data_IF_577610535879
#
_entry.id   IF_577610535879
#
_cell.length_a   1.000
_cell.length_b   1.000
_cell.length_c   1.000
_cell.angle_alpha   90.00
_cell.angle_beta   90.00
_cell.angle_gamma   90.00
#
_symmetry.space_group_name_H-M   'P 1'
#
loop_
_entity.id
_entity.type
_entity.pdbx_description
1 polymer ?
#
# COMPACT_ATOMS: atom_id res chain seq x y z
N UNK A 1 -64.19 -6.64 5.27
CA UNK A 1 -64.44 -6.43 6.68
C UNK A 1 -63.28 -5.63 7.17
N UNK A 2 -63.15 -4.58 7.17
CA UNK A 2 -63.46 -4.21 8.36
C UNK A 2 -61.93 -3.88 9.44
N UNK A 3 -61.49 -2.75 9.85
CA UNK A 3 -61.66 -1.64 9.98
C UNK A 3 -59.91 -0.49 9.91
N UNK A 4 -60.24 0.31 9.02
CA UNK A 4 -59.26 1.72 9.61
C UNK A 4 -59.47 2.03 11.10
N UNK A 5 -58.41 2.78 11.40
CA UNK A 5 -58.44 3.44 12.51
C UNK A 5 -57.24 4.92 12.40
N UNK A 6 -57.47 6.15 11.67
CA UNK A 6 -56.90 7.38 11.88
C UNK A 6 -56.27 7.65 13.30
N UNK A 7 -55.10 8.44 13.25
CA UNK A 7 -54.82 9.24 14.33
C UNK A 7 -53.90 10.49 14.11
N UNK A 8 -54.85 11.46 13.53
CA UNK A 8 -53.96 13.01 13.18
C UNK A 8 -53.87 13.23 15.05
N UNK A 9 -52.85 14.04 14.89
CA UNK A 9 -52.56 15.08 15.81
C UNK A 9 -51.19 15.86 15.48
N UNK A 10 -51.81 17.11 15.36
CA UNK A 10 -51.96 18.80 15.82
C UNK A 10 -50.61 19.43 15.50
N UNK A 11 -50.38 20.12 14.69
CA UNK A 11 -49.49 21.68 14.43
C UNK A 11 -49.84 22.32 15.53
N UNK A 12 -48.95 22.95 15.98
CA UNK A 12 -48.88 24.27 16.82
C UNK A 12 -47.62 25.52 16.18
N UNK A 13 -48.58 26.11 15.87
CA UNK A 13 -47.38 27.63 15.45
C UNK A 13 -47.46 27.99 16.36
N UNK A 14 -46.39 28.42 16.92
CA UNK A 14 -46.05 30.06 17.80
C UNK A 14 -45.32 31.50 17.06
N UNK A 15 -46.44 32.13 16.76
CA UNK A 15 -46.48 33.88 16.03
C UNK A 15 -46.05 34.98 17.76
N UNK A 16 -44.85 35.17 17.22
CA UNK A 16 -43.95 36.36 18.05
C UNK A 16 -43.94 37.30 17.10
N UNK A 17 -44.75 38.43 17.48
CA UNK A 17 -45.11 40.03 17.53
C UNK A 17 -43.38 40.46 17.83
N UNK A 18 -43.06 41.40 16.87
CA UNK A 18 -42.14 42.43 16.99
C UNK A 18 -42.66 43.56 17.60
N UNK A 19 -42.50 44.56 18.33
CA UNK A 19 -42.71 46.34 18.58
C UNK A 19 -41.36 46.54 18.51
N UNK A 20 -41.78 47.69 17.44
CA UNK A 20 -41.13 48.62 17.39
C UNK A 20 -41.25 50.22 18.61
N UNK A 21 -39.86 49.86 18.69
CA UNK A 21 -39.79 51.43 20.11
C UNK A 21 -39.25 52.47 18.94
N UNK A 22 -39.42 53.53 18.55
CA UNK A 22 -38.77 54.99 18.07
C UNK A 22 -38.61 55.32 19.09
N UNK A 23 -37.58 56.04 19.29
CA UNK A 23 -37.26 57.25 20.29
C UNK A 23 -35.95 58.15 19.30
N UNK A 24 -36.45 58.97 19.22
CA UNK A 24 -35.29 60.15 18.70
C UNK A 24 -34.87 61.34 19.98
N UNK A 25 -33.65 61.19 19.31
CA UNK A 25 -33.06 61.96 19.81
C UNK A 25 -31.83 62.93 19.19
N UNK A 26 -32.23 64.25 19.53
CA UNK A 26 -31.21 65.25 18.60
C UNK A 26 -30.19 64.95 19.37
N UNK A 27 -29.04 65.41 18.38
CA UNK A 27 -27.67 66.70 18.61
C UNK A 27 -26.79 66.83 19.58
N UNK A 28 -25.30 66.80 19.97
CA UNK A 28 -24.55 67.78 19.20
C UNK A 28 -23.22 67.56 18.95
N UNK A 29 -22.77 68.33 17.75
CA UNK A 29 -21.81 68.27 17.31
C UNK A 29 -20.35 68.26 18.33
N UNK A 30 -19.47 67.92 18.41
CA UNK A 30 -18.10 68.23 18.34
C UNK A 30 -16.99 67.54 17.46
N UNK A 31 -16.17 68.61 17.48
CA UNK A 31 -15.21 67.83 16.06
C UNK A 31 -13.81 67.24 16.72
N UNK A 32 -13.73 66.30 15.91
CA UNK A 32 -12.13 65.99 14.99
C UNK A 32 -11.65 65.25 16.29
N UNK A 33 -11.42 64.01 16.00
CA UNK A 33 -10.12 63.33 16.81
C UNK A 33 -9.66 62.47 15.59
N UNK A 34 -8.99 62.57 14.69
CA UNK A 34 -8.41 61.89 13.81
C UNK A 34 -7.70 60.28 14.82
N UNK A 35 -8.17 58.80 14.99
CA UNK A 35 -7.56 58.09 15.44
C UNK A 35 -7.04 57.53 14.12
N UNK A 36 -5.47 57.03 14.55
CA UNK A 36 -4.99 56.64 13.51
C UNK A 36 -4.94 55.22 13.33
N UNK A 37 -5.88 55.28 12.05
CA UNK A 37 -6.47 53.73 11.37
C UNK A 37 -5.33 52.33 11.40
N UNK A 38 -5.48 52.01 12.40
CA UNK A 38 -4.84 50.38 13.18
C UNK A 38 -5.28 49.48 11.55
N UNK A 39 -4.48 49.92 10.11
CA UNK A 39 -4.69 48.66 9.18
C UNK A 39 -3.76 47.46 10.07
N UNK A 40 -4.49 46.84 10.59
CA UNK A 40 -3.87 45.57 10.69
C UNK A 40 -3.60 45.21 9.82
N UNK A 41 -2.52 45.48 8.63
CA UNK A 41 -1.75 43.89 7.87
C UNK A 41 -2.28 43.04 7.79
N UNK A 42 -3.72 42.24 7.99
CA UNK A 42 -3.92 40.76 7.48
C UNK A 42 -2.98 40.15 6.64
N UNK A 43 -2.10 39.33 7.49
CA UNK A 43 -0.92 38.79 5.97
C UNK A 43 -1.88 38.09 5.30
N UNK A 44 -1.53 38.01 3.89
CA UNK A 44 -2.10 36.76 3.56
C UNK A 44 -1.88 35.73 3.85
N UNK A 45 -3.02 34.83 3.78
CA UNK A 45 -2.70 33.60 4.39
C UNK A 45 -1.47 32.77 3.38
N UNK A 46 -0.20 32.20 3.90
CA UNK A 46 0.93 31.74 3.23
C UNK A 46 0.20 30.51 2.01
N UNK A 47 0.92 30.49 0.74
CA UNK A 47 0.44 29.55 -0.11
C UNK A 47 0.84 28.46 0.37
N UNK A 48 -0.41 27.44 0.19
CA UNK A 48 -0.06 25.97 0.76
C UNK A 48 -0.20 24.94 0.02
N UNK A 49 0.54 23.74 0.13
CA UNK A 49 0.44 22.77 -0.85
C UNK A 49 -0.54 21.17 -0.20
N UNK A 50 -0.92 20.72 -0.77
CA UNK A 50 -0.88 19.31 0.05
C UNK A 50 -0.54 18.27 -1.05
N UNK A 51 0.59 17.41 0.43
CA UNK A 51 1.08 16.35 -0.15
C UNK A 51 0.82 14.82 0.03
N UNK A 52 0.12 14.24 -0.68
CA UNK A 52 -0.06 12.43 -0.57
C UNK A 52 1.36 11.97 -0.84
N UNK A 53 1.15 10.90 -0.70
CA UNK A 53 1.89 9.80 -0.25
C UNK A 53 1.53 8.58 -0.12
N UNK A 54 2.67 7.60 -0.33
CA UNK A 54 2.11 5.77 -0.79
C UNK A 54 3.35 5.29 -0.44
N UNK A 55 3.64 4.25 -0.46
CA UNK A 55 4.84 3.20 -0.64
C UNK A 55 4.56 1.76 0.02
N UNK A 56 5.73 1.06 -0.23
CA UNK A 56 5.55 -0.26 0.49
C UNK A 56 4.75 -1.02 0.62
N UNK A 57 4.11 -0.88 -1.19
CA UNK A 57 3.33 -2.18 -1.92
C UNK A 57 3.63 -3.26 -1.29
N UNK A 58 5.06 -3.89 -1.64
CA UNK A 58 5.57 -4.96 -0.92
C UNK A 58 4.89 -6.13 -2.03
N UNK A 59 4.46 -5.80 -2.84
CA UNK A 59 3.85 -7.02 -4.86
C UNK A 59 2.45 -6.45 -4.11
N UNK A 60 1.51 -6.17 -3.11
CA UNK A 60 0.62 -5.94 -2.98
C UNK A 60 -0.29 -5.12 -3.97
N UNK A 61 -1.11 -5.25 -5.19
CA UNK A 61 -2.13 -4.65 -5.87
C UNK A 61 -3.05 -4.56 -5.24
N UNK A 62 -3.53 -5.52 -5.00
CA UNK A 62 -4.98 -5.38 -3.95
C UNK A 62 -5.31 -6.49 -2.89
N UNK A 63 -5.31 -6.19 -1.66
CA UNK A 63 -6.24 -6.63 -0.50
C UNK A 63 -5.67 -8.28 -0.99
N UNK A 64 -5.92 -9.39 0.18
CA UNK A 64 -5.53 -10.71 -0.32
C UNK A 64 -7.00 -11.09 0.22
N UNK A 65 -7.58 -11.34 -0.93
CA UNK A 65 -9.11 -12.37 -1.00
C UNK A 65 -9.60 -12.80 0.59
N UNK A 66 -8.62 -13.66 1.17
CA UNK A 66 -8.64 -14.34 2.26
C UNK A 66 -8.74 -13.45 3.41
N UNK A 67 -8.27 -12.47 3.27
CA UNK A 67 -7.51 -12.14 4.81
C UNK A 67 -9.48 -11.27 5.29
N UNK A 68 -9.46 -11.64 6.74
CA UNK A 68 -10.75 -11.20 7.37
C UNK A 68 -10.93 -9.36 7.24
N UNK A 69 -9.79 -8.73 7.23
CA UNK A 69 -9.88 -7.19 6.74
C UNK A 69 -9.15 -7.02 5.75
N UNK A 70 -10.05 -6.97 5.22
CA UNK A 70 -9.41 -5.96 3.60
C UNK A 70 -9.00 -5.01 3.97
N UNK A 71 -7.56 -4.53 4.30
CA UNK A 71 -6.85 -2.95 3.84
C UNK A 71 -5.89 -2.74 2.67
N UNK A 72 -5.99 -2.14 1.60
CA UNK A 72 -4.99 -1.65 0.93
C UNK A 72 -5.75 -1.84 -0.18
N UNK A 73 -4.82 -1.86 -1.45
CA UNK A 73 -5.19 -1.75 -2.46
C UNK A 73 -4.82 -0.50 -3.79
N UNK A 74 -4.48 -0.85 -5.29
CA UNK A 74 -4.86 -0.08 -6.05
C UNK A 74 -6.16 0.86 -6.20
N UNK A 75 -7.25 -0.28 -6.39
CA UNK A 75 -8.81 0.52 -6.62
C UNK A 75 -9.36 1.23 -5.74
N UNK A 76 -9.05 1.04 -4.61
CA UNK A 76 -9.99 1.54 -3.36
C UNK A 76 -8.95 3.41 -3.36
N UNK A 77 -7.16 2.78 -3.33
CA UNK A 77 -6.82 4.13 -3.21
C UNK A 77 -7.12 5.24 -4.77
N UNK A 78 -7.12 4.84 -6.30
CA UNK A 78 -8.08 5.71 -7.13
C UNK A 78 -8.78 6.40 -6.59
N UNK A 79 -10.55 5.55 -5.58
CA UNK A 79 -11.62 5.96 -5.34
C UNK A 79 -11.21 7.62 -4.78
N UNK A 80 -10.39 6.88 -3.83
CA UNK A 80 -10.00 8.29 -2.50
C UNK A 80 -9.39 9.21 -3.70
N UNK A 81 -8.25 9.25 -4.18
CA UNK A 81 -7.32 9.91 -4.43
C UNK A 81 -8.47 10.96 -6.05
N UNK A 82 -8.95 10.35 -6.90
CA UNK A 82 -9.19 10.97 -8.22
C UNK A 82 -9.80 12.13 -7.92
N UNK A 83 -11.31 12.20 -6.84
CA UNK A 83 -11.71 13.06 -6.77
C UNK A 83 -10.91 14.92 -5.89
N UNK A 84 -9.51 14.42 -5.66
CA UNK A 84 -8.62 15.52 -5.26
C UNK A 84 -7.63 16.25 -6.56
N UNK A 85 -7.80 15.38 -7.40
CA UNK A 85 -7.43 15.78 -8.98
C UNK A 85 -8.31 17.15 -10.06
N UNK A 86 -9.51 17.22 -9.17
CA UNK A 86 -10.42 17.91 -9.39
C UNK A 86 -10.53 19.04 -9.47
N UNK A 87 -9.79 19.10 -8.22
CA UNK A 87 -10.79 20.75 -6.97
C UNK A 87 -9.40 21.77 -6.93
N UNK A 88 -8.23 21.69 -7.06
CA UNK A 88 -7.55 22.17 -6.81
C UNK A 88 -5.93 21.92 -7.41
N UNK A 89 -5.47 22.68 -7.75
CA UNK A 89 -3.98 21.85 -8.23
C UNK A 89 -2.99 21.70 -7.82
N UNK A 90 -2.87 22.19 -6.30
CA UNK A 90 -2.46 22.51 -5.60
C UNK A 90 -1.72 21.31 -4.74
N UNK A 91 -2.05 19.70 -5.41
CA UNK A 91 -1.39 18.80 -4.77
C UNK A 91 -0.72 18.00 -5.57
N UNK A 92 0.62 17.30 -4.53
CA UNK A 92 1.31 16.63 -5.12
C UNK A 92 0.98 15.33 -4.60
N UNK A 93 1.39 14.30 -5.19
CA UNK A 93 1.41 12.57 -5.10
C UNK A 93 2.58 12.21 -5.56
N UNK A 94 3.08 11.40 -4.24
CA UNK A 94 4.15 10.55 -4.11
C UNK A 94 4.19 9.36 -3.62
N UNK A 95 5.25 8.40 -4.37
CA UNK A 95 5.57 7.35 -3.63
C UNK A 95 7.13 6.58 -3.07
N UNK A 96 6.88 5.99 -1.97
CA UNK A 96 7.98 5.94 -1.39
C UNK A 96 9.15 5.03 -1.73
N UNK A 97 8.62 4.06 -2.50
CA UNK A 97 9.58 3.29 -3.32
C UNK A 97 8.62 1.70 -2.71
N UNK A 98 9.51 0.43 -3.15
CA UNK A 98 9.03 -1.16 -2.72
C UNK A 98 7.90 -1.50 -3.42
N UNK A 99 7.87 -1.24 -4.37
CA UNK A 99 6.20 -1.73 -5.34
C UNK A 99 6.66 -3.21 -5.25
N UNK A 100 7.21 -4.11 -5.91
CA UNK A 100 7.69 -5.70 -5.85
C UNK A 100 7.95 -6.05 -4.41
N UNK A 101 7.23 -7.38 -4.35
CA UNK A 101 7.86 -7.97 -2.69
C UNK A 101 8.61 -9.02 -3.05
N UNK A 102 9.12 -9.76 -3.91
CA UNK A 102 9.74 -10.80 -4.18
C UNK A 102 10.80 -10.42 -5.53
N UNK A 103 11.61 -11.33 -6.14
CA UNK A 103 12.19 -11.22 -6.95
C UNK A 103 11.33 -12.13 -8.22
N UNK A 104 11.28 -12.16 -8.79
CA UNK A 104 10.89 -12.76 -10.34
C UNK A 104 9.95 -12.32 -11.29
N UNK A 105 9.54 -13.28 -12.10
CA UNK A 105 8.62 -12.65 -13.26
C UNK A 105 7.37 -11.76 -12.96
N UNK A 106 6.82 -12.41 -11.81
CA UNK A 106 5.58 -12.01 -11.05
C UNK A 106 5.35 -10.92 -10.70
N UNK A 107 6.45 -10.81 -10.12
CA UNK A 107 6.84 -9.28 -9.46
C UNK A 107 7.40 -8.38 -10.35
N UNK A 108 7.67 -8.36 -11.21
CA UNK A 108 8.26 -7.65 -12.70
C UNK A 108 6.74 -7.58 -13.08
N UNK A 109 6.10 -8.15 -13.30
CA UNK A 109 4.82 -7.89 -14.10
C UNK A 109 4.18 -6.98 -12.94
N UNK A 110 4.08 -7.26 -11.63
CA UNK A 110 3.33 -6.56 -10.37
C UNK A 110 4.07 -5.07 -10.56
N UNK A 111 5.17 -5.03 -10.74
CA UNK A 111 5.86 -3.69 -10.52
C UNK A 111 5.44 -2.73 -11.85
N UNK A 112 5.31 -3.55 -13.14
CA UNK A 112 4.83 -2.57 -14.10
C UNK A 112 3.04 -2.02 -13.82
N UNK A 113 2.47 -2.88 -13.30
CA UNK A 113 1.08 -2.98 -13.12
C UNK A 113 1.32 -1.96 -12.03
N UNK A 114 1.66 -2.05 -11.13
CA UNK A 114 1.83 -0.86 -9.98
C UNK A 114 2.09 1.04 -10.52
N UNK A 115 3.40 0.86 -11.42
CA UNK A 115 3.44 2.16 -12.07
C UNK A 115 2.78 2.67 -12.85
N UNK A 116 2.09 1.35 -13.71
CA UNK A 116 0.81 1.84 -14.79
C UNK A 116 -0.09 2.67 -13.50
N UNK A 117 -0.88 2.13 -12.70
CA UNK A 117 -2.11 2.43 -11.41
C UNK A 117 -1.12 3.77 -11.08
N UNK A 118 -0.01 3.85 -10.52
CA UNK A 118 0.51 5.38 -9.79
C UNK A 118 0.61 6.43 -11.13
N UNK A 119 1.21 6.35 -12.19
CA UNK A 119 0.94 6.86 -13.32
C UNK A 119 -0.50 7.45 -13.78
N UNK A 120 -1.60 6.89 -13.81
CA UNK A 120 -2.73 7.21 -13.68
C UNK A 120 -3.62 7.73 -12.82
N UNK A 121 -3.18 7.16 -11.80
CA UNK A 121 -3.80 8.51 -10.40
C UNK A 121 -3.00 9.86 -10.39
N UNK A 122 -1.61 9.95 -11.30
CA UNK A 122 -1.02 11.19 -11.19
C UNK A 122 0.01 11.55 -10.38
N UNK A 123 0.94 10.39 -10.01
CA UNK A 123 1.89 10.03 -9.23
C UNK A 123 2.87 11.18 -9.75
N UNK A 124 3.39 11.71 -9.17
CA UNK A 124 4.50 12.80 -10.05
C UNK A 124 6.26 12.09 -9.56
N UNK A 125 6.53 11.29 -8.66
CA UNK A 125 7.63 10.73 -8.61
C UNK A 125 7.88 9.31 -7.54
N UNK A 126 8.80 8.24 -8.13
CA UNK A 126 8.45 6.93 -7.46
C UNK A 126 9.91 7.40 -6.70
N UNK A 127 10.14 6.90 -5.37
CA UNK A 127 11.64 6.65 -4.83
C UNK A 127 12.29 5.75 -5.46
N UNK A 128 13.33 5.10 -4.99
CA UNK A 128 14.18 3.35 -5.34
C UNK A 128 14.46 3.00 -3.98
N UNK A 129 13.34 1.84 -3.53
CA UNK A 129 13.43 0.92 -2.25
C UNK A 129 14.72 -0.38 -2.67
N UNK A 130 14.76 -0.84 -1.51
CA UNK A 130 15.80 -1.99 -1.84
C UNK A 130 15.01 -2.77 -2.55
N UNK A 131 13.55 -3.29 -2.77
CA UNK A 131 13.05 -4.39 -2.89
C UNK A 131 13.03 -4.05 -4.53
N UNK A 132 12.75 -2.69 -5.29
CA UNK A 132 13.00 -2.07 -6.30
C UNK A 132 14.62 -2.74 -7.21
N UNK A 133 15.86 -2.36 -6.28
CA UNK A 133 16.76 -2.57 -6.59
C UNK A 133 17.21 -4.05 -6.78
N UNK A 134 16.38 -5.01 -6.20
CA UNK A 134 16.63 -6.19 -6.07
C UNK A 134 15.79 -6.84 -7.46
N UNK A 135 15.20 -6.41 -8.12
CA UNK A 135 14.73 -6.28 -9.30
C UNK A 135 16.05 -6.30 -10.40
N UNK A 136 16.91 -5.69 -10.21
CA UNK A 136 18.06 -5.25 -11.74
C UNK A 136 17.82 -3.83 -11.99
N UNK A 137 19.11 -3.61 -11.93
CA UNK A 137 19.02 -2.37 -12.64
C UNK A 137 18.39 -1.93 -13.98
N UNK A 138 18.18 -2.72 -14.92
CA UNK A 138 18.59 -3.08 -16.03
C UNK A 138 16.47 -3.11 -16.22
N UNK A 139 15.72 -3.77 -15.43
CA UNK A 139 14.74 -3.57 -15.44
C UNK A 139 14.00 -2.34 -14.81
N UNK A 140 14.99 -1.49 -13.97
CA UNK A 140 14.60 -0.27 -13.22
C UNK A 140 14.89 0.80 -14.52
N UNK A 141 15.59 0.82 -15.14
CA UNK A 141 16.22 1.50 -16.28
C UNK A 141 15.00 1.46 -17.35
N UNK A 142 14.76 0.35 -17.89
CA UNK A 142 13.62 0.25 -18.87
C UNK A 142 11.83 0.81 -18.40
N UNK A 143 11.53 0.25 -16.83
CA UNK A 143 10.60 0.89 -16.31
C UNK A 143 10.55 2.84 -16.43
N UNK A 144 11.85 3.03 -16.26
CA UNK A 144 12.35 4.97 -15.74
C UNK A 144 12.01 4.83 -17.43
N UNK A 145 12.61 4.54 -18.09
CA UNK A 145 11.79 4.77 -19.48
C UNK A 145 10.48 5.18 -20.03
N UNK A 146 9.94 4.15 -19.87
CA UNK A 146 8.49 4.11 -20.17
C UNK A 146 7.49 4.33 -18.98
N UNK A 147 7.38 4.59 -17.82
CA UNK A 147 6.68 5.16 -16.71
C UNK A 147 6.83 6.67 -16.96
N UNK A 148 4.84 7.09 -16.59
CA UNK A 148 4.44 8.17 -16.58
C UNK A 148 4.55 8.96 -14.95
N UNK A 149 5.66 8.33 -14.29
CA UNK A 149 6.04 8.70 -12.95
C UNK A 149 7.49 8.75 -12.82
N UNK A 150 8.01 10.10 -12.39
CA UNK A 150 9.73 10.33 -12.23
C UNK A 150 10.28 9.48 -11.58
N UNK A 151 11.39 8.48 -11.92
CA UNK A 151 12.30 8.11 -10.43
C UNK A 151 13.22 8.76 -10.09
N UNK A 152 13.22 8.79 -9.04
CA UNK A 152 14.04 9.35 -8.06
C UNK A 152 15.11 8.91 -7.15
N UNK A 153 16.45 9.21 -7.11
CA UNK A 153 17.33 8.76 -6.15
C UNK A 153 18.26 9.31 -6.24
N UNK A 154 18.64 10.10 -4.79
CA UNK A 154 20.08 11.31 -4.73
C UNK A 154 21.19 10.30 -4.30
N UNK A 155 21.08 8.70 -3.59
CA UNK A 155 22.25 8.40 -2.97
C UNK A 155 22.51 6.75 -3.95
N UNK A 156 22.16 6.97 -5.22
CA UNK A 156 22.62 5.68 -5.83
C UNK A 156 23.48 6.54 -7.32
N UNK A 157 24.74 5.78 -6.78
CA UNK A 157 25.78 6.40 -7.92
C UNK A 157 25.98 5.38 -8.93
N UNK A 158 26.88 5.99 -10.16
CA UNK A 158 27.23 4.73 -11.18
C UNK A 158 26.35 4.49 -12.13
N UNK A 159 25.08 5.05 -11.71
CA UNK A 159 24.30 4.97 -12.75
C UNK A 159 24.42 5.56 -14.69
N UNK A 160 24.32 4.97 -15.45
CA UNK A 160 24.46 5.12 -16.79
C UNK A 160 23.51 6.18 -17.21
N UNK A 161 23.41 7.17 -16.52
CA UNK A 161 22.26 8.45 -16.52
C UNK A 161 21.93 8.62 -18.16
N UNK A 162 22.76 8.20 -18.83
CA UNK A 162 22.47 8.39 -20.68
C UNK A 162 21.41 6.87 -20.77
N UNK A 163 21.56 5.72 -20.09
CA UNK A 163 20.83 4.79 -19.99
C UNK A 163 19.39 4.81 -19.32
N UNK A 164 19.45 5.36 -18.18
CA UNK A 164 17.81 5.67 -16.86
C UNK A 164 17.56 7.46 -17.01
N UNK A 165 16.44 6.81 -16.69
CA UNK A 165 15.71 8.17 -16.36
C UNK A 165 15.49 8.43 -14.79
N UNK A 166 16.12 8.08 -14.01
CA UNK A 166 16.19 8.21 -12.73
C UNK A 166 17.23 9.40 -12.35
N UNK A 167 16.29 10.01 -11.62
CA UNK A 167 16.67 11.48 -11.35
C UNK A 167 17.39 11.84 -9.61
N UNK A 168 18.33 12.58 -9.44
CA UNK A 168 18.77 12.92 -8.50
C UNK A 168 18.06 13.44 -7.40
N UNK A 169 17.23 14.67 -8.00
CA UNK A 169 16.43 15.09 -7.58
C UNK A 169 15.13 15.78 -8.32
N UNK A 170 13.93 16.05 -8.06
CA UNK A 170 12.84 16.54 -8.95
C UNK A 170 12.70 17.86 -8.79
N UNK A 171 12.35 19.05 -9.30
CA UNK A 171 11.63 19.97 -9.27
C UNK A 171 9.91 20.40 -9.75
N UNK A 172 9.41 20.45 -8.95
CA UNK A 172 7.97 20.22 -9.39
C UNK A 172 7.24 21.72 -9.02
N UNK A 173 6.70 22.67 -10.11
CA UNK A 173 5.84 23.91 -10.39
C UNK A 173 4.16 23.51 -9.86
N UNK A 174 3.80 23.44 -8.80
CA UNK A 174 2.55 23.56 -8.53
C UNK A 174 1.70 25.21 -8.62
N UNK A 175 0.55 25.18 -9.10
CA UNK A 175 -0.14 26.14 -9.35
C UNK A 175 -1.03 26.50 -7.80
N UNK A 176 -0.92 27.33 -7.14
CA UNK A 176 -1.63 27.87 -6.17
C UNK A 176 -2.75 29.48 -6.81
N UNK A 177 -3.54 29.40 -6.49
CA UNK A 177 -4.26 31.07 -6.67
C UNK A 177 -3.81 31.60 -7.03
N UNK A 178 -2.67 31.98 -5.79
CA UNK A 178 -2.05 33.17 -5.78
C UNK A 178 -0.56 32.90 -6.11
N UNK A 179 0.00 32.39 -6.52
CA UNK A 179 1.28 31.65 -7.01
C UNK A 179 1.75 30.72 -7.93
N UNK A 180 2.71 30.41 -8.35
CA UNK A 180 3.49 29.24 -8.50
C UNK A 180 4.57 28.71 -7.35
N UNK A 181 4.75 27.64 -6.93
CA UNK A 181 5.41 27.02 -6.13
C UNK A 181 6.12 26.05 -6.29
N UNK A 182 7.74 26.08 -6.45
CA UNK A 182 8.45 25.20 -6.46
C UNK A 182 8.91 24.14 -5.54
N UNK A 183 8.73 22.80 -5.82
CA UNK A 183 8.83 21.78 -4.79
C UNK A 183 9.97 21.11 -4.98
N UNK A 184 10.75 21.18 -4.31
CA UNK A 184 11.86 20.08 -4.74
C UNK A 184 11.79 18.42 -4.17
N UNK A 185 11.80 17.47 -4.69
CA UNK A 185 12.18 15.93 -4.01
C UNK A 185 12.96 15.39 -4.29
N UNK A 186 13.66 14.83 -3.28
CA UNK A 186 14.86 14.18 -3.27
C UNK A 186 14.50 12.57 -3.17
N UNK A 187 14.82 11.56 -3.24
CA UNK A 187 15.23 10.41 -2.79
C UNK A 187 15.79 9.73 -2.30
N UNK A 188 16.08 8.69 -1.26
CA UNK A 188 17.18 8.07 -0.74
C UNK A 188 16.79 6.47 -0.36
N UNK A 189 17.79 5.59 -0.33
CA UNK A 189 17.49 4.20 0.46
C UNK A 189 18.60 3.61 1.05
N UNK A 190 18.25 3.38 2.17
CA UNK A 190 19.24 3.57 3.47
C UNK A 190 20.22 2.33 2.79
N UNK A 191 21.91 2.38 2.87
CA UNK A 191 22.91 1.75 2.79
C UNK A 191 22.62 -0.16 3.37
N UNK A 192 21.86 0.58 4.29
CA UNK A 192 21.75 -0.76 5.86
C UNK A 192 21.14 -1.74 5.33
N UNK A 193 19.79 -1.36 4.43
CA UNK A 193 19.12 -2.54 3.93
C UNK A 193 19.44 -2.92 2.38
N UNK A 194 20.78 -2.96 2.15
CA UNK A 194 21.06 -3.69 0.80
C UNK A 194 21.75 -4.66 0.96
N UNK A 195 21.38 -5.52 0.40
CA UNK A 195 22.37 -6.72 -0.08
C UNK A 195 23.13 -6.80 -0.76
N UNK A 196 24.68 -6.43 -0.23
CA UNK A 196 25.55 -6.24 -1.19
C UNK A 196 26.10 -6.89 -2.58
N UNK A 197 25.23 -7.91 -2.22
CA UNK A 197 25.87 -9.38 -3.64
C UNK A 197 25.03 -9.68 -4.83
N UNK A 198 24.59 -8.53 -4.97
CA UNK A 198 23.47 -8.38 -6.11
C UNK A 198 23.57 -7.52 -6.63
N UNK A 199 24.09 -6.24 -6.72
CA UNK A 199 23.75 -4.70 -7.66
C UNK A 199 24.98 -4.13 -8.04
N UNK A 200 24.65 -4.19 -9.40
CA UNK A 200 25.47 -3.76 -10.35
C UNK A 200 25.68 -1.88 -9.78
N UNK A 201 25.72 -1.38 -8.97
CA UNK A 201 25.47 -0.07 -8.66
C UNK A 201 25.54 0.16 -6.82
N UNK A 202 26.24 1.40 -6.71
CA UNK A 202 26.40 1.85 -5.95
C UNK A 202 25.27 2.64 -5.13
N UNK A 203 25.33 2.55 -3.75
CA UNK A 203 24.68 3.22 -2.79
C UNK A 203 25.51 4.08 -1.69
N UNK A 204 25.52 4.73 -1.74
CA UNK A 204 26.23 5.93 -0.69
C UNK A 204 25.67 6.30 0.52
N UNK A 205 26.05 6.90 1.68
CA UNK A 205 25.88 7.41 2.74
C UNK A 205 24.88 8.27 2.12
N UNK A 206 23.99 8.26 2.75
CA UNK A 206 22.26 9.38 2.62
C UNK A 206 23.18 10.95 2.63
N UNK A 207 24.01 11.00 4.01
CA UNK A 207 24.25 12.35 4.72
C UNK A 207 25.14 13.38 3.89
N UNK A 208 26.15 12.15 3.18
CA UNK A 208 26.99 12.59 2.04
C UNK A 208 26.62 13.27 1.12
N UNK A 209 25.40 12.62 -0.11
CA UNK A 209 25.03 12.80 -1.07
C UNK A 209 24.18 13.34 -0.91
N UNK A 210 23.47 13.89 0.19
CA UNK A 210 21.92 14.63 -0.22
C UNK A 210 22.77 16.39 0.15
N UNK A 211 24.05 16.39 0.74
CA UNK A 211 24.84 17.68 1.36
C UNK A 211 25.13 18.86 -0.26
N UNK A 212 25.55 18.14 -1.23
CA UNK A 212 25.84 19.51 -2.42
C UNK A 212 24.21 19.25 -2.99
N UNK A 213 23.14 18.66 -2.96
CA UNK A 213 22.09 18.55 -3.72
C UNK A 213 20.90 20.18 -3.00
N UNK A 214 21.17 19.80 -1.57
CA UNK A 214 20.88 20.88 -0.55
C UNK A 214 20.72 21.93 -0.90
N UNK A 215 22.22 22.17 -0.87
CA UNK A 215 22.85 23.29 -1.31
C UNK A 215 22.47 24.14 -2.51
N UNK A 216 22.79 22.96 -3.36
CA UNK A 216 21.84 23.53 -4.66
C UNK A 216 20.28 23.92 -5.03
N UNK A 217 19.60 23.23 -4.37
CA UNK A 217 18.15 23.51 -4.50
C UNK A 217 17.38 24.31 -3.24
N UNK A 218 18.56 24.73 -2.52
CA UNK A 218 17.43 25.72 -1.51
C UNK A 218 17.39 26.79 -1.74
N UNK A 219 17.95 27.07 -2.71
CA UNK A 219 17.41 28.84 -3.48
C UNK A 219 16.51 28.88 -4.65
N UNK A 220 16.79 27.54 -4.98
CA UNK A 220 15.64 27.16 -6.12
C UNK A 220 14.06 26.77 -6.03
N UNK A 221 13.72 26.51 -4.83
CA UNK A 221 12.44 25.57 -4.18
C UNK A 221 12.00 26.47 -2.84
N UNK A 222 11.02 26.69 -3.15
CA UNK A 222 10.31 27.12 -2.08
C UNK A 222 9.53 25.85 -1.14
N UNK A 223 9.37 24.49 -1.17
CA UNK A 223 9.58 23.53 -0.29
C UNK A 223 10.64 22.85 -0.74
N UNK A 224 11.19 21.69 0.46
CA UNK A 224 12.10 20.45 0.10
C UNK A 224 10.97 19.17 1.05
N UNK A 225 11.22 18.27 -0.22
CA UNK A 225 11.04 17.25 0.61
C UNK A 225 11.32 15.81 0.04
N UNK A 226 11.96 15.35 1.22
CA UNK A 226 13.14 13.79 1.24
C UNK A 226 11.84 12.61 1.53
N UNK A 227 12.08 11.96 0.39
CA UNK A 227 11.57 10.37 0.60
C UNK A 227 13.03 9.42 0.48
N UNK A 228 12.66 9.17 2.40
CA UNK A 228 13.58 8.88 2.90
C UNK A 228 13.06 6.69 3.05
N UNK A 229 13.30 5.99 2.23
CA UNK A 229 13.68 4.58 2.24
C UNK A 229 14.81 4.41 3.27
N UNK A 230 14.20 4.42 4.47
CA UNK A 230 15.37 3.97 5.60
C UNK A 230 14.05 3.59 6.92
N UNK A 231 14.71 2.98 7.36
CA UNK A 231 14.15 3.02 9.23
C UNK A 231 14.15 4.93 9.85
N UNK A 232 13.03 4.79 10.82
CA UNK A 232 12.63 6.07 11.11
C UNK A 232 13.69 6.87 11.78
N UNK A 233 14.34 6.22 12.49
CA UNK A 233 16.12 6.35 13.36
C UNK A 233 16.91 7.23 12.45
N UNK A 234 16.95 6.49 10.97
CA UNK A 234 17.96 7.33 10.05
C UNK A 234 17.33 8.40 9.34
N UNK A 235 15.85 8.55 9.62
CA UNK A 235 15.24 9.32 8.87
C UNK A 235 15.07 11.10 9.83
N UNK A 236 15.03 10.56 11.08
CA UNK A 236 15.23 11.50 12.24
C UNK A 236 16.91 12.11 12.30
N UNK A 237 17.60 11.40 11.78
CA UNK A 237 19.46 11.81 11.73
C UNK A 237 19.22 12.54 11.03
N UNK A 238 18.70 12.12 9.72
CA UNK A 238 19.20 13.28 8.37
C UNK A 238 18.56 14.48 8.93
N UNK A 239 17.18 14.52 9.76
CA UNK A 239 15.88 15.96 9.71
C UNK A 239 17.21 16.39 10.35
N UNK A 240 17.57 16.30 11.60
CA UNK A 240 18.72 16.91 12.87
C UNK A 240 20.28 17.01 11.57
N UNK A 241 20.55 16.89 10.83
CA UNK A 241 21.36 17.19 9.83
C UNK A 241 21.39 18.61 8.71
N UNK A 242 19.96 18.29 8.26
CA UNK A 242 19.57 19.36 7.16
C UNK A 242 18.20 19.88 7.59
N UNK A 243 17.77 21.07 8.71
CA UNK A 243 17.44 21.72 9.35
C UNK A 243 16.33 22.15 7.73
N UNK A 244 17.19 22.16 6.70
CA UNK A 244 16.24 23.22 5.29
C UNK A 244 15.10 22.05 5.00
N UNK A 245 15.31 20.64 5.10
CA UNK A 245 14.01 19.75 5.08
C UNK A 245 12.52 20.46 5.69
N UNK A 246 11.77 20.45 4.67
CA UNK A 246 10.26 21.00 5.26
C UNK A 246 9.69 19.38 5.71
N UNK A 247 9.68 18.28 5.01
CA UNK A 247 9.13 17.06 5.20
C UNK A 247 10.33 15.57 4.43
N UNK A 248 10.22 15.01 5.42
CA UNK A 248 10.80 13.61 5.32
C UNK A 248 9.49 13.04 5.10
N UNK A 249 9.23 11.70 4.38
CA UNK A 249 7.95 10.51 4.33
C UNK A 249 9.60 9.83 4.85
N UNK A 250 9.07 9.01 5.69
CA UNK A 250 9.98 7.79 6.07
C UNK A 250 8.89 6.66 5.86
N UNK A 251 10.07 5.19 5.46
CA UNK A 251 9.59 4.08 5.42
C UNK A 251 10.23 3.11 5.79
N UNK A 252 10.08 2.01 6.36
CA UNK A 252 10.13 0.58 6.19
C UNK A 252 10.13 0.05 7.41
N UNK A 253 9.14 -1.19 7.05
CA UNK A 253 8.47 -2.03 8.60
C UNK A 253 7.30 -1.10 9.30
N UNK A 254 7.25 -0.17 8.96
CA UNK A 254 6.06 0.47 9.86
C UNK A 254 4.31 0.54 9.14
N UNK A 255 3.95 -1.17 10.09
CA UNK A 255 2.38 -1.41 10.21
C UNK A 255 1.43 0.18 10.41
N UNK A 256 1.76 0.47 11.38
CA UNK A 256 0.31 1.68 11.99
C UNK A 256 1.08 3.28 11.53
N UNK A 257 1.28 3.70 10.47
CA UNK A 257 1.88 4.84 10.21
C UNK A 257 1.75 5.87 11.15
N UNK A 258 -0.11 6.45 11.62
CA UNK A 258 -0.45 7.20 12.05
C UNK A 258 0.45 7.40 13.64
N UNK A 259 0.67 6.09 14.43
CA UNK A 259 1.32 6.30 15.81
C UNK A 259 3.01 6.92 16.00
N UNK A 260 3.82 7.42 14.69
CA UNK A 260 5.04 7.56 14.44
C UNK A 260 5.29 8.79 14.27
N UNK A 261 4.41 9.67 14.32
CA UNK A 261 4.93 11.45 13.92
C UNK A 261 5.58 11.70 14.01
N UNK A 262 6.75 12.84 14.21
CA UNK A 262 7.87 13.23 14.89
C UNK A 262 7.94 14.49 13.45
N UNK A 263 8.26 15.50 14.91
CA UNK A 263 9.03 16.72 14.43
C UNK A 263 10.21 17.06 14.79
N UNK A 264 11.12 17.59 13.96
CA UNK A 264 12.91 17.74 14.61
C UNK A 264 12.96 18.99 13.69
N UNK A 265 13.36 20.28 14.63
CA UNK A 265 12.83 21.17 14.67
C UNK A 265 11.92 21.88 13.57
N UNK A 266 12.33 22.64 12.33
CA UNK A 266 11.08 22.70 11.39
C UNK A 266 10.72 21.50 10.36
N UNK A 267 11.59 20.20 10.81
CA UNK A 267 11.26 18.99 10.04
C UNK A 267 10.20 18.61 10.38
N UNK A 268 9.32 18.26 9.34
CA UNK A 268 8.15 17.00 9.95
C UNK A 268 8.77 15.01 9.29
N UNK A 269 9.00 14.17 10.06
CA UNK A 269 9.26 13.34 9.50
C UNK A 269 7.91 12.22 9.77
N UNK A 270 7.52 11.72 8.99
CA UNK A 270 6.18 10.97 8.77
C UNK A 270 6.47 9.53 8.14
N UNK A 271 5.85 8.38 8.71
CA UNK A 271 6.14 7.31 8.04
C UNK A 271 4.79 7.08 6.91
N UNK A 272 5.15 5.97 5.99
CA UNK A 272 4.25 5.55 5.20
C UNK A 272 3.90 4.26 5.66
N UNK A 273 2.79 3.78 5.83
CA UNK A 273 2.40 2.09 6.26
C UNK A 273 2.91 1.33 4.82
N UNK A 274 2.99 0.30 5.41
CA UNK A 274 2.93 -1.46 4.46
C UNK A 274 2.34 -1.66 4.20
N UNK A 275 2.50 -2.28 2.44
CA UNK A 275 1.52 -3.33 2.10
C UNK A 275 0.35 -2.26 1.02
N UNK A 276 0.95 -1.07 1.07
CA UNK A 276 -0.37 -0.30 0.76
C UNK A 276 -1.99 0.44 1.16
N UNK A 277 -1.68 -0.35 2.52
CA UNK A 277 -2.84 -0.07 3.14
C UNK A 277 -3.36 0.69 3.27
N UNK A 278 -2.76 1.73 3.51
CA UNK A 278 -2.51 3.25 4.25
C UNK A 278 -2.32 4.47 3.17
N UNK A 279 -3.09 5.73 3.23
CA UNK A 279 -2.67 6.94 2.28
C UNK A 279 -2.62 7.92 3.58
N UNK A 280 -1.08 8.12 3.29
CA UNK A 280 -0.84 9.68 3.50
C UNK A 280 -1.42 10.63 3.23
N UNK A 281 -2.19 11.83 4.20
CA UNK A 281 -1.83 13.46 3.30
C UNK A 281 -1.06 14.19 4.77
N UNK A 282 -0.41 15.41 4.22
CA UNK A 282 0.02 16.69 4.80
C UNK A 282 -0.35 18.25 4.26
N UNK A 283 -0.41 18.85 4.43
CA UNK A 283 -0.64 20.57 4.21
C UNK A 283 0.54 21.33 4.77
N UNK A 284 0.92 21.33 3.54
CA UNK A 284 2.29 22.65 3.90
C UNK A 284 2.41 23.99 3.39
N UNK A 285 2.81 24.71 3.89
CA UNK A 285 2.89 26.03 3.95
C UNK A 285 4.46 26.65 3.28
N UNK A 286 4.61 27.26 2.42
CA UNK A 286 5.82 27.94 2.04
C UNK A 286 6.45 29.02 2.94
N UNK A 287 7.94 28.50 3.22
CA UNK A 287 8.79 29.45 3.58
C UNK A 287 8.97 30.38 3.20
N UNK A 288 8.83 31.33 3.94
CA UNK A 288 8.23 33.38 3.72
C UNK A 288 9.76 33.23 3.73
N UNK A 289 10.60 33.70 2.15
CA UNK A 289 11.74 34.45 2.19
C UNK A 289 11.41 36.00 1.84
N UNK A 290 11.04 36.57 3.23
CA UNK A 290 11.34 37.74 3.37
C UNK A 290 12.68 38.39 3.82
N UNK A 291 12.97 39.07 3.35
CA UNK A 291 14.37 39.96 3.58
C UNK A 291 14.74 39.84 4.47
N UNK A 292 16.13 38.96 4.68
CA UNK A 292 16.96 38.89 5.32
C UNK A 292 16.81 38.01 6.89
N UNK A 293 15.40 37.61 7.73
CA UNK A 293 15.38 36.65 8.69
C UNK A 293 14.78 35.32 8.01
N UNK A 294 14.83 34.40 8.19
CA UNK A 294 14.05 33.41 8.16
C UNK A 294 13.65 32.67 8.81
N UNK A 295 12.34 33.90 8.88
CA UNK A 295 10.87 33.17 9.72
C UNK A 295 10.37 31.84 8.98
N UNK A 296 10.25 30.57 9.39
CA UNK A 296 9.76 29.86 9.10
C UNK A 296 7.90 29.84 9.86
N UNK A 297 7.61 30.66 9.35
CA UNK A 297 5.82 30.70 9.69
C UNK A 297 5.02 29.67 9.61
N UNK A 298 5.30 28.70 10.40
CA UNK A 298 4.12 27.34 10.63
C UNK A 298 3.49 28.39 12.13
N UNK A 299 3.05 29.00 12.08
CA UNK A 299 2.17 29.68 13.24
C UNK A 299 1.22 28.49 13.74
N UNK A 300 0.71 27.20 12.56
CA UNK A 300 -0.19 26.01 13.28
C UNK A 300 0.29 24.75 12.67
N UNK A 301 0.70 24.00 13.28
CA UNK A 301 1.04 22.48 13.32
C UNK A 301 -0.08 22.33 11.61
N UNK A 302 0.78 21.81 10.88
CA UNK A 302 -0.06 20.87 9.57
C UNK A 302 -0.94 20.08 9.95
N UNK A 303 -2.07 19.91 9.23
CA UNK A 303 -2.89 19.03 9.48
C UNK A 303 -2.75 17.75 8.23
N UNK A 304 -1.88 16.62 9.23
CA UNK A 304 -1.88 15.57 8.72
C UNK A 304 -2.89 14.54 9.07
N UNK A 305 -3.41 13.30 7.99
CA UNK A 305 -4.29 12.85 7.92
C UNK A 305 -3.53 11.13 7.39
N UNK A 306 -3.97 10.54 7.99
CA UNK A 306 -3.66 9.24 7.49
C UNK A 306 -4.94 8.05 7.53
N UNK A 307 -5.29 8.11 6.01
CA UNK A 307 -6.62 7.05 5.54
C UNK A 307 -6.50 5.59 5.72
N UNK A 308 -7.09 4.66 6.24
CA UNK A 308 -6.88 3.43 5.95
C UNK A 308 -8.12 3.33 4.84
N UNK A 309 -7.45 2.26 3.86
CA UNK A 309 -8.12 2.06 2.78
C UNK A 309 -9.22 0.46 2.64
N UNK A 310 -10.40 1.27 3.65
CA UNK A 310 -10.81 -0.17 4.32
C UNK A 310 -12.25 -0.46 2.87
N UNK A 311 -13.17 -1.17 3.43
CA UNK A 311 -14.49 -1.22 3.13
C UNK A 311 -15.17 0.06 2.27
N UNK A 312 -15.05 0.94 3.07
CA UNK A 312 -15.85 2.37 2.77
C UNK A 312 -15.42 3.00 1.57
N UNK A 313 -14.04 2.68 1.20
CA UNK A 313 -13.86 2.95 -0.46
C UNK A 313 -14.66 1.66 -1.50
N UNK A 314 -15.03 2.00 -2.27
CA UNK A 314 -15.91 0.99 -3.48
C UNK A 314 -14.24 1.27 -4.35
N UNK A 315 -14.09 -0.45 -4.94
CA UNK A 315 -12.69 -0.63 -6.04
C UNK A 315 -13.31 0.07 -7.59
N UNK A 316 -12.16 1.13 -8.07
CA UNK A 316 -12.22 1.73 -9.13
C UNK A 316 -12.31 0.80 -10.27
N UNK A 317 -13.37 0.85 -11.20
CA UNK A 317 -13.61 0.14 -12.58
C UNK A 317 -11.97 0.76 -13.17
N UNK A 318 -11.76 1.19 -13.23
CA UNK A 318 -10.32 1.64 -13.94
C UNK A 318 -9.48 0.72 -13.65
N UNK A 319 -9.00 1.05 -12.30
CA UNK A 319 -7.48 0.09 -11.91
C UNK A 319 -8.04 -1.15 -11.73
N UNK A 320 -9.46 -1.65 -11.51
CA UNK A 320 -9.89 -3.35 -11.83
C UNK A 320 -9.51 -3.74 -12.65
N UNK A 321 -10.13 -3.13 -14.14
CA UNK A 321 -9.51 -3.42 -15.21
C UNK A 321 -8.34 -3.55 -15.28
N UNK A 322 -7.26 -2.55 -15.17
CA UNK A 322 -5.85 -3.08 -14.93
C UNK A 322 -5.59 -4.13 -14.02
N UNK A 323 -5.61 -4.38 -12.93
CA UNK A 323 -5.66 -5.87 -12.29
C UNK A 323 -6.11 -7.27 -13.45
N UNK A 324 -7.32 -6.70 -14.04
CA UNK A 324 -7.78 -8.09 -14.91
C UNK A 324 -6.80 -8.45 -15.81
N UNK A 325 -6.34 -6.98 -16.55
CA UNK A 325 -4.82 -7.65 -17.32
C UNK A 325 -3.61 -8.05 -16.64
N UNK A 326 -3.53 -7.80 -15.68
CA UNK A 326 -2.41 -8.71 -14.89
C UNK A 326 -2.69 -9.78 -14.80
N UNK A 327 -4.24 -10.21 -14.56
CA UNK A 327 -4.35 -11.70 -14.11
C UNK A 327 -4.22 -12.79 -15.55
N UNK A 328 -4.62 -11.97 -16.75
CA UNK A 328 -4.67 -12.34 -17.91
C UNK A 328 -2.81 -12.28 -18.39
N UNK A 329 -2.36 -11.84 -17.76
CA UNK A 329 -0.56 -11.94 -18.36
C UNK A 329 -0.15 -13.50 -17.00
N UNK A 330 -0.53 -13.27 -16.21
CA UNK A 330 -0.03 -14.59 -15.68
C UNK A 330 -0.31 -15.70 -16.16
N UNK A 331 -1.37 -15.49 -16.64
CA UNK A 331 -1.94 -17.18 -17.50
C UNK A 331 -1.71 -16.79 -18.90
N UNK A 332 -1.22 -16.06 -19.71
CA UNK A 332 -1.16 -16.08 -20.86
C UNK A 332 1.16 -15.99 -20.82
N UNK A 333 1.51 -15.59 -19.97
CA UNK A 333 3.04 -16.25 -19.84
C UNK A 333 3.21 -17.45 -18.98
N UNK A 334 2.08 -18.64 -18.92
CA UNK A 334 2.15 -19.15 -17.95
C UNK A 334 2.91 -19.19 -16.66
N UNK A 335 2.51 -18.64 -16.10
CA UNK A 335 3.29 -18.56 -14.56
C UNK A 335 3.20 -20.00 -13.74
N UNK A 336 2.07 -20.35 -13.21
CA UNK A 336 2.21 -22.09 -12.52
C UNK A 336 2.98 -22.82 -13.11
N UNK A 337 3.20 -22.80 -14.77
CA UNK A 337 4.38 -23.71 -15.15
C UNK A 337 5.48 -23.15 -14.57
N UNK A 338 6.23 -21.79 -14.62
CA UNK A 338 7.69 -21.11 -14.29
C UNK A 338 7.42 -21.58 -12.77
N UNK A 339 6.63 -21.94 -12.17
CA UNK A 339 6.73 -21.98 -10.13
C UNK A 339 8.09 -22.87 -10.00
N UNK A 340 9.45 -22.81 -9.30
CA UNK A 340 9.80 -23.73 -8.54
C UNK A 340 9.67 -24.56 -7.98
N UNK A 341 9.78 -26.43 -8.33
CA UNK A 341 9.95 -27.15 -7.48
C UNK A 341 10.75 -27.66 -7.56
N UNK A 342 10.55 -28.63 -6.03
CA UNK A 342 11.63 -29.25 -5.68
C UNK A 342 11.16 -30.56 -5.38
N UNK A 343 11.67 -31.60 -4.47
CA UNK A 343 10.96 -33.03 -4.71
C UNK A 343 10.67 -33.34 -3.56
N UNK A 344 9.48 -33.67 -2.78
CA UNK A 344 8.35 -34.07 -2.13
C UNK A 344 9.36 -34.05 -1.08
N UNK A 345 9.18 -34.13 0.31
CA UNK A 345 9.67 -34.95 1.62
C UNK A 345 10.15 -36.65 1.43
N UNK A 346 10.58 -36.82 1.85
CA UNK A 346 11.26 -37.96 1.93
C UNK A 346 10.97 -39.15 0.83
N UNK A 347 11.03 -37.89 -0.74
CA UNK A 347 10.64 -38.87 -2.10
C UNK A 347 9.24 -39.57 -2.26
N UNK A 348 8.38 -39.02 -1.38
CA UNK A 348 7.46 -39.95 -1.57
C UNK A 348 6.73 -38.62 -2.59
N UNK A 349 5.00 -39.38 -2.90
CA UNK A 349 4.15 -38.88 -4.09
C UNK A 349 3.32 -38.20 -3.47
N UNK A 350 2.40 -37.26 -4.01
CA UNK A 350 1.32 -36.65 -3.88
C UNK A 350 0.15 -37.79 -4.64
N UNK A 351 -1.10 -38.60 -4.26
CA UNK A 351 -1.94 -39.21 -4.71
C UNK A 351 -3.05 -38.70 -4.80
N UNK A 352 -3.19 -37.76 -4.42
CA UNK A 352 -4.68 -36.92 -4.15
C UNK A 352 -6.00 -37.56 -3.57
N UNK A 353 -6.78 -36.42 -3.36
CA UNK A 353 -8.16 -37.26 -2.77
C UNK A 353 -8.75 -38.43 -3.08
N UNK A 354 -9.07 -38.48 -4.68
CA UNK A 354 -10.10 -39.74 -4.99
C UNK A 354 -9.12 -40.99 -4.08
N UNK A 355 -7.71 -40.56 -4.43
CA UNK A 355 -7.23 -42.47 -3.77
C UNK A 355 -7.80 -42.53 -2.11
N UNK A 356 -7.18 -41.41 -1.20
CA UNK A 356 -7.92 -41.47 -0.34
C UNK A 356 -9.07 -41.70 0.11
N UNK A 357 -10.25 -41.07 -0.75
CA UNK A 357 -11.35 -41.21 -0.89
C UNK A 357 -11.93 -43.01 -1.01
N UNK A 358 -11.51 -43.70 -1.82
CA UNK A 358 -10.91 -45.44 -1.86
C UNK A 358 -11.12 -45.90 -0.56
N UNK A 359 -10.51 -45.64 0.55
CA UNK A 359 -10.47 -46.50 1.92
C UNK A 359 -11.12 -45.55 2.70
N UNK A 360 -11.09 -44.10 2.95
CA UNK A 360 -11.32 -43.16 3.82
C UNK A 360 -12.96 -42.57 3.41
N UNK A 361 -13.97 -43.12 2.64
CA UNK A 361 -15.30 -42.50 1.85
C UNK A 361 -15.33 -41.83 3.34
N UNK A 362 -16.14 -42.18 4.68
CA UNK A 362 -16.79 -41.21 5.56
C UNK A 362 -15.75 -39.86 6.34
N UNK A 363 -14.41 -40.07 5.52
CA UNK A 363 -13.74 -38.58 6.14
C UNK A 363 -13.54 -37.58 5.12
N UNK A 364 -13.62 -38.22 3.56
CA UNK A 364 -13.52 -37.58 2.27
C UNK A 364 -15.08 -37.20 2.17
N UNK A 365 -16.45 -37.68 2.79
CA UNK A 365 -17.46 -36.71 2.63
C UNK A 365 -17.49 -36.03 3.45
N UNK A 366 -16.90 -35.89 4.55
CA UNK A 366 -17.10 -34.53 5.75
C UNK A 366 -16.14 -33.69 5.51
N UNK A 367 -14.87 -34.10 4.51
CA UNK A 367 -13.96 -32.94 4.04
C UNK A 367 -14.75 -32.16 3.05
N UNK A 368 -15.72 -32.59 1.88
CA UNK A 368 -16.25 -32.18 0.64
C UNK A 368 -16.96 -31.24 1.21
N UNK A 369 -17.91 -31.24 2.15
CA UNK A 369 -18.40 -30.14 3.06
C UNK A 369 -18.23 -29.19 3.82
N UNK A 370 -16.49 -28.98 4.03
CA UNK A 370 -15.72 -28.05 4.73
C UNK A 370 -14.92 -27.02 3.05
N UNK A 371 -14.88 -25.77 3.85
CA UNK A 371 -14.12 -24.50 2.57
C UNK A 371 -13.10 -24.82 2.16
N UNK A 372 -12.18 -26.15 2.43
CA UNK A 372 -10.83 -26.20 2.15
C UNK A 372 -11.05 -27.55 0.95
N UNK A 373 -12.30 -27.78 0.85
CA UNK A 373 -13.09 -28.92 -0.57
C UNK A 373 -13.24 -27.99 -2.14
N UNK A 374 -13.40 -26.71 -1.35
CA UNK A 374 -13.87 -25.69 -2.76
C UNK A 374 -13.14 -24.56 -2.86
N UNK A 375 -11.85 -24.70 -1.97
CA UNK A 375 -10.82 -23.65 -2.13
C UNK A 375 -10.27 -23.20 -3.55
N UNK A 376 -10.14 -23.93 -4.55
CA UNK A 376 -9.42 -23.71 -5.90
C UNK A 376 -11.09 -23.04 -6.76
N UNK A 377 -11.91 -23.40 -6.44
CA UNK A 377 -13.38 -23.22 -7.04
C UNK A 377 -13.31 -21.47 -6.19
N UNK A 378 -12.96 -20.96 -5.23
CA UNK A 378 -12.84 -19.59 -5.03
C UNK A 378 -11.77 -18.83 -5.91
N UNK A 379 -10.67 -19.36 -6.69
CA UNK A 379 -9.74 -18.62 -7.37
C UNK A 379 -10.87 -18.80 -8.66
N UNK A 380 -10.59 -19.64 -9.05
CA UNK A 380 -11.57 -19.49 -10.28
C UNK A 380 -13.29 -18.33 -10.49
N UNK A 381 -13.74 -18.22 -9.41
CA UNK A 381 -14.81 -17.15 -9.25
C UNK A 381 -13.98 -16.05 -9.14
N UNK A 382 -13.35 -16.16 -8.79
CA UNK A 382 -12.30 -14.38 -8.71
C UNK A 382 -11.47 -14.41 -10.07
N UNK A 383 -11.14 -15.48 -10.85
CA UNK A 383 -10.35 -15.18 -11.48
C UNK A 383 -9.08 -14.89 -11.16
N UNK A 384 -8.50 -15.79 -10.34
CA UNK A 384 -7.19 -15.34 -9.55
C UNK A 384 -6.58 -17.20 -9.62
N UNK A 385 -6.91 -18.09 -10.48
CA UNK A 385 -6.58 -19.76 -10.61
C UNK A 385 -5.73 -19.34 -11.50
N UNK A 386 -4.99 -18.87 -11.94
CA UNK A 386 -3.60 -18.65 -12.48
C UNK A 386 -2.01 -17.77 -11.76
N UNK A 387 -3.29 -17.25 -10.56
CA UNK A 387 -1.90 -16.61 -9.89
C UNK A 387 -1.29 -17.36 -8.75
N UNK A 388 -0.23 -17.66 -9.22
CA UNK A 388 0.61 -18.56 -8.42
C UNK A 388 1.43 -18.33 -6.75
N UNK A 389 0.60 -16.86 -6.00
CA UNK A 389 0.62 -17.13 -4.83
C UNK A 389 -0.57 -17.24 -3.97
N UNK A 390 -1.66 -16.93 -5.02
CA UNK A 390 -2.71 -17.91 -4.67
C UNK A 390 -3.37 -19.11 -4.49
N UNK A 391 -2.74 -19.47 -5.43
CA UNK A 391 -2.59 -21.18 -6.16
C UNK A 391 -2.19 -22.38 -5.03
N UNK A 392 -0.56 -21.45 -4.51
CA UNK A 392 0.15 -22.09 -3.57
C UNK A 392 -0.48 -22.80 -2.14
N UNK A 393 -1.58 -21.98 -1.82
CA UNK A 393 -2.56 -22.11 -0.64
C UNK A 393 -3.83 -23.37 -0.98
N UNK A 394 -4.68 -22.60 -2.21
CA UNK A 394 -5.49 -23.53 -2.50
C UNK A 394 -5.44 -24.70 -3.79
N UNK A 395 -4.31 -25.38 -3.19
CA UNK A 395 -3.79 -26.56 -4.21
C UNK A 395 -2.78 -27.31 -3.10
N UNK A 396 -2.60 -28.72 -3.72
CA UNK A 396 -1.81 -29.98 -3.14
C UNK A 396 -0.65 -29.42 -4.07
N UNK A 397 0.56 -29.14 -2.89
CA UNK A 397 1.38 -29.23 -3.32
C UNK A 397 2.21 -28.60 -4.58
N UNK A 398 1.42 -27.43 -4.53
CA UNK A 398 2.26 -26.76 -5.97
C UNK A 398 3.89 -26.52 -6.45
N UNK A 399 4.31 -26.32 -5.09
CA UNK A 399 5.85 -26.70 -4.91
C UNK A 399 6.73 -27.44 -5.07
N UNK A 400 5.91 -28.80 -5.67
CA UNK A 400 6.62 -30.18 -5.51
C UNK A 400 6.26 -30.72 -7.04
N UNK A 401 7.24 -31.48 -7.69
CA UNK A 401 7.38 -32.23 -8.64
C UNK A 401 6.15 -33.34 -8.83
N UNK A 402 5.93 -33.52 -7.75
CA UNK A 402 4.56 -34.37 -8.22
C UNK A 402 3.27 -33.76 -7.53
N UNK A 403 3.20 -32.68 -7.04
CA UNK A 403 1.80 -31.45 -7.24
C UNK A 403 1.18 -31.48 -7.89
N UNK A 404 0.12 -30.31 -7.81
CA UNK A 404 -0.23 -30.04 -8.17
C UNK A 404 0.34 -28.97 -9.61
N UNK A 405 -0.26 -29.19 -10.68
CA UNK A 405 0.65 -28.71 -12.08
C UNK A 405 -0.90 -27.76 -12.84
N UNK A 406 -1.54 -28.55 -13.11
CA UNK A 406 -2.96 -27.50 -13.79
C UNK A 406 -4.03 -28.40 -13.83
N UNK A 407 -4.98 -27.32 -13.68
CA UNK A 407 -6.55 -28.32 -13.48
C UNK A 407 -6.82 -29.93 -14.60
N UNK A 408 -6.28 -29.50 -15.60
CA UNK A 408 -6.28 -30.58 -16.67
C UNK A 408 -5.51 -31.68 -16.64
N UNK A 409 -4.36 -31.42 -15.78
CA UNK A 409 -3.06 -32.17 -16.03
C UNK A 409 -3.54 -33.31 -14.52
N UNK A 410 -3.67 -32.80 -13.04
CA UNK A 410 -3.85 -32.73 -12.11
C UNK A 410 -4.94 -32.58 -11.32
N UNK A 411 -5.97 -32.64 -12.06
CA UNK A 411 -7.39 -32.51 -11.56
C UNK A 411 -7.41 -32.42 -10.03
N UNK A 412 -7.21 -34.20 -9.49
CA UNK A 412 -7.44 -34.58 -8.04
C UNK A 412 -6.77 -34.04 -7.13
N UNK A 413 -5.48 -32.89 -7.17
CA UNK A 413 -5.05 -32.64 -6.85
C UNK A 413 -5.43 -30.73 -6.30
N UNK A 414 -6.41 -30.36 -6.60
CA UNK A 414 -7.27 -29.42 -6.13
C UNK A 414 -7.75 -29.02 -5.18
N UNK A 415 -7.91 -27.71 -4.71
CA UNK A 415 -7.99 -27.41 -3.15
C UNK A 415 -7.30 -27.60 -2.09
N UNK A 416 -7.41 -27.78 -1.07
CA UNK A 416 -6.89 -28.03 0.45
C UNK A 416 -7.37 -29.40 0.38
N UNK A 417 -6.76 -30.42 0.06
CA UNK A 417 -7.05 -31.63 0.01
C UNK A 417 -6.30 -32.53 1.11
N UNK A 418 -6.38 -33.99 1.66
CA UNK A 418 -6.10 -34.58 2.42
C UNK A 418 -4.35 -34.49 2.87
N UNK A 419 -3.86 -34.53 1.51
CA UNK A 419 -2.39 -34.42 1.61
C UNK A 419 -2.05 -32.83 1.91
N UNK A 420 -2.83 -32.27 1.91
CA UNK A 420 -2.25 -30.73 2.27
C UNK A 420 -2.15 -30.46 4.09
N UNK A 421 -2.44 -31.20 4.96
CA UNK A 421 -2.74 -31.53 6.29
C UNK A 421 -1.55 -32.51 6.61
N UNK A 422 -2.11 -33.74 6.19
CA UNK A 422 -1.47 -35.09 6.25
C UNK A 422 0.14 -35.30 5.44
N UNK A 423 0.28 -34.73 4.34
CA UNK A 423 1.77 -35.03 3.62
C UNK A 423 1.98 -35.81 2.21
N UNK A 424 2.59 -36.28 1.48
CA UNK A 424 2.66 -37.18 0.69
C UNK A 424 2.06 -38.46 0.99
N UNK A 425 1.17 -39.00 0.31
CA UNK A 425 0.36 -40.81 0.91
C UNK A 425 0.86 -41.95 -0.22
N UNK A 426 1.87 -41.58 -0.72
CA UNK A 426 2.08 -42.89 -1.75
C UNK A 426 2.67 -43.79 -0.58
N UNK A 427 3.57 -43.74 0.29
CA UNK A 427 3.83 -44.75 1.06
C UNK A 427 2.79 -45.26 1.75
N UNK A 428 1.88 -44.43 2.11
CA UNK A 428 -0.19 -44.95 3.31
C UNK A 428 -0.20 -45.78 2.37
N UNK A 429 -0.73 -44.98 1.09
CA UNK A 429 -1.31 -46.34 0.37
C UNK A 429 -0.63 -47.36 -0.23
N UNK A 430 0.71 -47.81 -0.19
CA UNK A 430 1.19 -49.28 -0.69
C UNK A 430 1.52 -50.03 1.16
N UNK A 431 1.58 -49.44 2.68
CA UNK A 431 1.99 -50.05 3.68
C UNK A 431 0.97 -49.92 4.35
N UNK A 432 0.07 -49.03 4.41
CA UNK A 432 -1.34 -48.84 5.28
C UNK A 432 -0.53 -48.92 6.62
N UNK A 433 -0.05 -47.55 6.62
CA UNK A 433 0.61 -47.57 7.73
C UNK A 433 -0.39 -46.59 8.58
N UNK A 434 -0.19 -46.81 10.29
CA UNK A 434 -1.13 -46.08 11.24
C UNK A 434 -0.34 -44.75 11.79
N UNK A 435 0.91 -44.81 11.62
CA UNK A 435 1.83 -43.28 11.72
C UNK A 435 1.73 -42.33 10.90
N UNK A 436 0.75 -42.29 9.63
CA UNK A 436 0.66 -41.75 8.68
C UNK A 436 -0.16 -40.39 9.12
N UNK A 437 0.91 -38.95 8.52
CA UNK A 437 0.14 -37.90 8.56
C UNK A 437 -0.56 -37.47 9.82
N UNK A 438 -0.03 -37.00 11.09
CA UNK A 438 0.31 -36.40 12.37
C UNK A 438 -0.62 -35.06 11.83
N UNK A 439 -1.73 -34.55 11.95
CA UNK A 439 -1.11 -33.29 11.95
C UNK A 439 -1.41 -32.29 13.42
N UNK A 440 -0.68 -31.28 12.79
CA UNK A 440 -0.76 -29.99 14.11
C UNK A 440 -0.86 -28.55 13.72
N UNK A 441 -0.49 -27.91 14.67
CA UNK A 441 -0.54 -26.23 14.31
C UNK A 441 0.00 -25.67 13.00
N UNK A 442 1.09 -26.70 12.88
CA UNK A 442 2.44 -26.06 12.15
C UNK A 442 1.84 -26.23 10.58
N UNK A 443 0.75 -27.26 10.25
CA UNK A 443 0.16 -27.21 9.27
C UNK A 443 -0.57 -26.50 8.48
N UNK A 444 -1.62 -25.79 9.62
CA UNK A 444 -2.64 -24.59 9.42
C UNK A 444 -1.66 -23.35 9.15
N UNK A 445 -0.54 -23.36 10.04
CA UNK A 445 0.04 -21.95 9.70
C UNK A 445 0.56 -21.71 8.48
N UNK A 446 1.21 -22.68 7.80
CA UNK A 446 1.41 -22.17 6.17
C UNK A 446 0.45 -22.01 5.35
N UNK A 447 -0.93 -21.57 5.76
CA UNK A 447 -1.57 -20.85 4.88
C UNK A 447 -2.63 -19.86 6.08
N UNK A 448 -2.88 -20.07 6.99
CA UNK A 448 -3.07 -20.00 8.01
C UNK A 448 -2.13 -18.71 8.96
N UNK A 449 -1.74 -17.67 8.32
CA UNK A 449 -0.54 -16.76 9.28
C UNK A 449 -1.02 -15.96 9.05
N UNK A 450 -0.26 -14.44 10.33
CA UNK A 450 -0.82 -13.17 10.18
C UNK A 450 -1.20 -12.15 9.22
N UNK A 451 -0.53 -12.67 8.22
CA UNK A 451 -1.09 -11.95 6.85
C UNK A 451 -2.45 -12.62 5.80
N UNK A 452 -2.94 -13.29 5.67
CA UNK A 452 -3.61 -14.27 5.14
C UNK A 452 -4.82 -14.37 6.47
N UNK A 453 -4.57 -14.88 7.33
CA UNK A 453 -5.52 -15.43 8.67
C UNK A 453 -5.04 -14.33 10.17
N UNK A 454 -5.10 -12.76 10.02
CA UNK A 454 -4.59 -12.21 11.29
C UNK A 454 -5.30 -12.81 12.70
N UNK A 455 -6.45 -13.33 12.30
CA UNK A 455 -7.32 -13.68 13.72
C UNK A 455 -7.67 -15.24 13.80
N UNK A 456 -6.69 -15.97 13.39
CA UNK A 456 -6.37 -17.32 13.44
C UNK A 456 -6.17 -17.74 14.69
N UNK A 457 -7.63 -18.75 15.25
CA UNK A 457 -7.28 -19.37 16.72
C UNK A 457 -7.27 -20.87 16.51
N UNK A 458 -6.70 -21.77 16.45
CA UNK A 458 -6.07 -23.34 16.09
C UNK A 458 -7.07 -23.98 16.68
N UNK A 459 -7.88 -23.64 18.02
CA UNK A 459 -8.56 -24.55 18.75
C UNK A 459 -9.88 -24.45 17.87
N UNK A 460 -10.23 -22.94 17.30
CA UNK A 460 -11.39 -22.83 17.20
C UNK A 460 -11.57 -23.10 15.67
N UNK A 461 -10.73 -23.17 14.90
CA UNK A 461 -10.42 -23.83 13.50
C UNK A 461 -10.54 -24.92 13.04
N UNK A 462 -10.03 -25.83 14.26
CA UNK A 462 -9.44 -27.38 14.20
C UNK A 462 -10.94 -27.71 14.53
N UNK A 463 -11.88 -27.27 15.04
CA UNK A 463 -12.75 -27.83 15.24
C UNK A 463 -14.05 -27.76 13.90
N UNK A 464 -13.92 -26.92 13.16
CA UNK A 464 -14.61 -26.65 11.78
C UNK A 464 -14.24 -27.85 11.01
N UNK A 465 -12.66 -28.07 10.75
CA UNK A 465 -12.29 -29.23 9.70
C UNK A 465 -11.65 -30.74 10.77
N UNK A 466 -11.84 -30.84 11.73
CA UNK A 466 -11.35 -32.05 12.20
C UNK A 466 -12.18 -33.12 12.03
N UNK A 467 -12.02 -34.09 11.56
CA UNK A 467 -13.00 -35.18 10.62
C UNK A 467 -13.18 -36.67 11.86
N UNK A 468 -14.43 -36.97 11.95
CA UNK A 468 -14.42 -38.15 13.32
C UNK A 468 -13.18 -39.31 12.91
N UNK A 469 -13.01 -39.79 13.78
CA UNK A 469 -12.26 -41.09 14.00
C UNK A 469 -12.92 -42.10 12.87
N UNK A 470 -11.96 -42.71 12.52
CA UNK A 470 -12.83 -44.02 11.54
C UNK A 470 -13.14 -45.02 12.72
N UNK A 471 -14.34 -45.26 12.90
CA UNK A 471 -14.49 -46.78 14.06
C UNK A 471 -13.91 -47.91 13.11
N UNK A 472 -13.38 -48.10 14.18
CA UNK A 472 -12.62 -49.95 13.37
C UNK A 472 -13.67 -51.15 13.11
#
# INVERSE_FOLDING_TARGET
MTRINSKISVVKAFVFVSLLLILSNQGCNSQSGKEPGDSLNKASPSPTIHVVFTGEENGYLEPCGCSEVQLGGFPKRHTLINPLRGKDENWILLSLGDLPGKVGRQDEIKMETALDALGRMGYVAHNIGEKDLNMGIDLLGYLSQISNVDFVSSNIVDLDTSAFNIKPYIIKEIKTEESILKVGILGIVSPELIESAYLDVTVVDPVLALKPLLSDLYDKTDILILLSHAEMEESIKIAEVYPELDLIISGHLVDRPDLYLKKVDNTYVIPVGEKGKYVGKITLSTRRKESGEDEHVNSSSPAIETTPLDGKFEDSSEITMLLEIYQERLKDEELLAQVFKSDPPSNLTYIGNDDCAACHNKIFKHWEETGHASAYETLVKAEHEYDPECVECHVIGLNYFTGFETIESTPALKGVGCESCHGPGSDHKETLSKDYGKVGIENCEICHNDEHSPHFEFEEYWQKIKHPAEEK
#
